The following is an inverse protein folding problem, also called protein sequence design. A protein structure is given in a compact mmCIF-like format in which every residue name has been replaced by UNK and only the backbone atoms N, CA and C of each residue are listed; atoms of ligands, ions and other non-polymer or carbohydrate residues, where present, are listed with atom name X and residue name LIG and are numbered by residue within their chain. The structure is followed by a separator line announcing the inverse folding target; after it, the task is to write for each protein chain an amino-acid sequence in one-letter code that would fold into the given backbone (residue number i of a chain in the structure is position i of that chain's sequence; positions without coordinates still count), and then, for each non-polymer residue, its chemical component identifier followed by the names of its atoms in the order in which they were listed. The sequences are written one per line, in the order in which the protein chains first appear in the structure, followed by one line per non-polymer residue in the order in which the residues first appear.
data_IF_539171966404
#
_entry.id   IF_539171966404
#
_cell.length_a   1.000
_cell.length_b   1.000
_cell.length_c   1.000
_cell.angle_alpha   90.00
_cell.angle_beta   90.00
_cell.angle_gamma   90.00
#
_symmetry.space_group_name_H-M   'P 1'
#
loop_
_entity.id
_entity.type
_entity.pdbx_description
1 polymer ?
#
# COMPACT_ATOMS: atom_id res chain seq x y z
N UNK A 1 -67.51 -40.20 -14.70
CA UNK A 1 -66.21 -39.87 -15.60
C UNK A 1 -65.83 -38.76 -15.32
N UNK A 2 -64.78 -38.64 -14.14
CA UNK A 2 -64.29 -37.29 -14.29
C UNK A 2 -62.90 -37.18 -13.67
N UNK A 3 -61.80 -36.68 -14.03
CA UNK A 3 -60.62 -35.59 -13.76
C UNK A 3 -59.33 -36.93 -13.00
N UNK A 4 -58.41 -37.48 -13.81
CA UNK A 4 -57.11 -37.57 -13.31
C UNK A 4 -56.00 -37.37 -14.13
N UNK A 5 -56.27 -35.91 -14.07
CA UNK A 5 -54.71 -35.92 -15.76
C UNK A 5 -53.93 -34.18 -15.16
N UNK A 6 -53.97 -33.93 -13.67
CA UNK A 6 -53.30 -33.13 -13.57
C UNK A 6 -52.37 -33.00 -12.80
N UNK A 7 -51.35 -34.31 -12.35
CA UNK A 7 -50.29 -34.69 -11.60
C UNK A 7 -49.01 -34.91 -11.86
N UNK A 8 -48.76 -34.46 -13.44
CA UNK A 8 -47.49 -34.93 -14.13
C UNK A 8 -46.93 -34.02 -14.05
N UNK A 9 -46.90 -32.38 -14.51
CA UNK A 9 -46.09 -31.51 -14.83
C UNK A 9 -45.21 -31.52 -14.08
N UNK A 10 -45.85 -30.93 -12.65
CA UNK A 10 -45.40 -30.44 -11.61
C UNK A 10 -43.83 -31.37 -11.33
N UNK A 11 -43.65 -32.40 -11.04
CA UNK A 11 -43.45 -33.30 -10.53
C UNK A 11 -41.56 -33.33 -11.39
N UNK A 12 -41.71 -33.19 -12.96
CA UNK A 12 -40.71 -32.77 -13.79
C UNK A 12 -40.03 -31.44 -14.03
N UNK A 13 -40.75 -30.20 -13.45
CA UNK A 13 -40.30 -29.55 -12.76
C UNK A 13 -39.29 -29.22 -11.76
N UNK A 14 -39.64 -29.78 -10.48
CA UNK A 14 -38.92 -29.96 -9.58
C UNK A 14 -37.79 -30.71 -9.70
N UNK A 15 -38.04 -31.81 -10.18
CA UNK A 15 -36.87 -32.99 -10.46
C UNK A 15 -35.60 -32.23 -11.64
N UNK A 16 -36.03 -31.28 -12.84
CA UNK A 16 -35.24 -30.27 -13.32
C UNK A 16 -34.61 -29.22 -12.51
N UNK A 17 -35.55 -28.57 -11.60
CA UNK A 17 -34.92 -27.74 -10.26
C UNK A 17 -33.90 -28.35 -9.23
N UNK A 18 -34.20 -30.00 -9.01
CA UNK A 18 -32.85 -30.39 -8.22
C UNK A 18 -31.67 -31.10 -9.00
N UNK A 19 -31.64 -31.18 -10.25
CA UNK A 19 -30.71 -31.50 -10.82
C UNK A 19 -29.64 -30.04 -11.40
N UNK A 20 -30.33 -28.94 -11.33
CA UNK A 20 -29.81 -27.51 -11.48
C UNK A 20 -29.33 -27.57 -10.21
N UNK A 21 -30.43 -27.19 -9.58
CA UNK A 21 -28.89 -27.11 -7.98
C UNK A 21 -27.51 -28.11 -7.78
N UNK A 22 -27.54 -29.09 -7.93
CA UNK A 22 -26.74 -30.52 -7.78
C UNK A 22 -25.51 -30.05 -8.67
N UNK A 23 -25.96 -29.58 -10.00
CA UNK A 23 -24.64 -28.96 -11.06
C UNK A 23 -23.96 -27.69 -10.67
N UNK A 24 -24.76 -27.19 -10.14
CA UNK A 24 -24.06 -25.19 -9.22
C UNK A 24 -23.56 -26.22 -8.06
N UNK A 25 -23.74 -26.39 -7.35
CA UNK A 25 -22.95 -27.19 -6.37
C UNK A 25 -22.15 -27.59 -6.34
N UNK A 26 -21.60 -28.68 -7.08
CA UNK A 26 -21.12 -29.68 -8.05
C UNK A 26 -19.60 -28.12 -8.21
N UNK A 27 -20.62 -27.18 -9.29
CA UNK A 27 -19.70 -26.16 -9.73
C UNK A 27 -18.84 -25.80 -8.80
N UNK A 28 -19.65 -24.67 -7.49
CA UNK A 28 -19.74 -24.17 -6.18
C UNK A 28 -17.82 -24.74 -5.66
N UNK A 29 -18.36 -26.54 -5.62
CA UNK A 29 -17.50 -27.44 -4.70
C UNK A 29 -15.85 -27.50 -5.71
N UNK A 30 -16.14 -27.51 -7.24
CA UNK A 30 -15.15 -27.21 -8.05
C UNK A 30 -13.97 -26.01 -7.74
N UNK A 31 -14.77 -24.95 -7.81
CA UNK A 31 -14.27 -23.70 -7.72
C UNK A 31 -13.55 -23.34 -6.61
N UNK A 32 -14.00 -23.90 -5.31
CA UNK A 32 -13.80 -24.10 -3.90
C UNK A 32 -12.46 -25.00 -4.05
N UNK A 33 -12.12 -26.19 -4.71
CA UNK A 33 -11.19 -27.04 -4.29
C UNK A 33 -9.85 -26.23 -5.43
N UNK A 34 -10.45 -25.97 -6.46
CA UNK A 34 -9.42 -24.97 -7.33
C UNK A 34 -8.50 -23.83 -6.63
N UNK A 35 -9.49 -22.90 -6.11
CA UNK A 35 -8.99 -22.03 -4.92
C UNK A 35 -7.99 -22.74 -4.13
N UNK A 36 -8.48 -23.73 -3.61
CA UNK A 36 -7.61 -24.21 -2.33
C UNK A 36 -6.20 -25.33 -2.67
N UNK A 37 -6.34 -25.52 -3.99
CA UNK A 37 -4.90 -26.60 -4.38
C UNK A 37 -3.97 -25.26 -4.99
N UNK A 38 -4.83 -23.88 -6.00
CA UNK A 38 -3.97 -22.88 -5.99
C UNK A 38 -3.32 -22.26 -4.50
N UNK A 39 -3.70 -22.09 -3.89
CA UNK A 39 -3.15 -21.56 -2.35
C UNK A 39 -1.85 -22.45 -1.99
N UNK A 40 -2.15 -23.72 -1.84
CA UNK A 40 -1.62 -24.85 -1.02
C UNK A 40 -0.01 -24.81 -1.79
N UNK A 41 0.59 -24.98 -3.06
CA UNK A 41 1.58 -25.41 -3.62
C UNK A 41 2.61 -23.70 -3.89
N UNK A 42 2.68 -22.84 -3.27
CA UNK A 42 3.95 -21.88 -3.46
C UNK A 42 3.49 -20.71 -1.86
N UNK A 43 5.28 -20.76 -1.30
CA UNK A 43 5.69 -20.08 -0.57
C UNK A 43 4.71 -18.99 -0.12
N UNK A 44 4.07 -18.59 0.71
CA UNK A 44 3.26 -17.87 1.50
C UNK A 44 4.24 -16.30 1.40
N UNK A 45 5.08 -16.42 1.49
CA UNK A 45 5.97 -15.31 1.68
C UNK A 45 7.23 -15.39 0.93
N UNK A 46 8.25 -14.92 0.39
CA UNK A 46 9.65 -14.56 -0.47
C UNK A 46 10.53 -13.74 0.45
N UNK A 47 11.85 -14.22 0.73
CA UNK A 47 12.67 -13.40 1.66
C UNK A 47 13.00 -12.95 0.18
N UNK A 48 13.24 -11.46 -0.02
CA UNK A 48 14.42 -10.80 -0.34
C UNK A 48 15.16 -10.04 0.43
N UNK A 49 16.40 -9.36 -0.54
CA UNK A 49 17.39 -8.37 0.06
C UNK A 49 17.07 -6.93 -0.81
N UNK A 50 16.93 -6.40 -0.44
CA UNK A 50 16.34 -4.84 -1.09
C UNK A 50 18.10 -4.39 -1.27
N UNK A 51 17.88 -3.19 -2.62
CA UNK A 51 18.94 -2.65 -2.67
C UNK A 51 18.62 -1.42 -2.14
N UNK A 52 19.64 -0.56 -2.05
CA UNK A 52 20.20 0.84 -0.88
C UNK A 52 19.62 1.82 -2.25
N UNK A 53 18.40 2.64 -1.78
CA UNK A 53 18.51 3.92 -2.70
C UNK A 53 18.73 5.14 -1.90
N UNK A 54 17.95 5.59 -1.15
CA UNK A 54 18.22 6.65 -0.32
C UNK A 54 17.98 7.09 0.94
N UNK A 55 18.48 7.40 1.62
CA UNK A 55 17.94 8.10 3.25
C UNK A 55 17.66 9.25 3.87
N UNK A 56 16.62 9.31 4.27
CA UNK A 56 15.94 10.59 4.71
C UNK A 56 15.83 10.11 6.29
N UNK A 57 16.24 11.56 6.58
CA UNK A 57 16.32 12.05 8.35
C UNK A 57 15.12 12.69 8.72
N UNK A 58 14.39 11.89 9.69
CA UNK A 58 12.96 12.98 10.28
C UNK A 58 13.35 12.70 11.93
N UNK A 59 12.15 13.49 12.60
CA UNK A 59 12.44 12.94 14.52
C UNK A 59 11.21 12.61 14.73
N UNK A 60 10.99 12.01 15.99
CA UNK A 60 9.61 11.31 16.37
C UNK A 60 9.58 12.02 18.01
N UNK A 61 8.86 12.28 18.51
CA UNK A 61 8.53 12.76 19.94
C UNK A 61 9.76 11.83 20.95
N UNK A 62 10.19 10.60 19.99
CA UNK A 62 11.01 9.97 20.98
C UNK A 62 12.92 9.88 20.92
N UNK A 63 12.85 10.73 19.51
CA UNK A 63 14.26 11.01 19.20
C UNK A 63 14.38 10.79 17.55
N UNK A 64 15.77 10.93 17.10
CA UNK A 64 15.81 10.78 15.93
C UNK A 64 15.37 9.68 15.11
N UNK A 65 14.60 9.77 13.82
CA UNK A 65 14.64 8.73 12.93
C UNK A 65 14.88 8.77 11.72
N UNK A 66 15.38 7.49 11.09
CA UNK A 66 16.03 7.21 9.65
C UNK A 66 14.91 6.65 8.96
N UNK A 67 14.91 6.74 7.78
CA UNK A 67 14.20 5.79 6.64
C UNK A 67 15.05 5.85 6.05
N UNK A 68 15.27 4.34 5.40
CA UNK A 68 16.19 3.84 3.95
C UNK A 68 15.12 3.63 3.12
N UNK A 69 14.76 4.54 2.22
CA UNK A 69 14.28 4.10 0.96
C UNK A 69 15.24 3.12 0.12
N UNK A 70 14.94 1.73 0.00
CA UNK A 70 15.18 0.87 -0.50
C UNK A 70 14.81 0.20 -1.85
N UNK A 71 15.09 -0.75 -2.52
CA UNK A 71 14.44 -1.14 -4.19
C UNK A 71 14.45 -2.33 -4.16
N UNK A 72 13.49 -3.23 -4.79
CA UNK A 72 13.82 -4.74 -5.19
C UNK A 72 12.52 -5.43 -6.28
N UNK A 73 13.44 -5.89 -7.14
CA UNK A 73 12.43 -6.28 -8.28
C UNK A 73 11.37 -7.20 -7.72
N UNK A 74 11.45 -7.87 -7.07
CA UNK A 74 10.65 -8.59 -6.42
C UNK A 74 9.16 -8.08 -6.11
N UNK A 75 9.51 -6.68 -5.76
CA UNK A 75 8.33 -6.14 -5.16
C UNK A 75 7.39 -5.38 -6.53
N UNK A 76 6.14 -5.92 -6.52
CA UNK A 76 5.15 -5.48 -7.85
C UNK A 76 5.47 -3.90 -7.65
N UNK A 77 5.41 -3.07 -8.89
CA UNK A 77 5.02 -1.96 -9.27
C UNK A 77 3.84 -1.73 -9.10
N UNK A 78 3.60 -0.24 -8.64
CA UNK A 78 2.24 0.44 -8.98
C UNK A 78 1.63 0.24 -10.27
N UNK A 79 0.58 0.61 -10.43
CA UNK A 79 -0.14 0.89 -11.42
C UNK A 79 0.56 1.59 -12.38
N UNK A 80 0.45 1.84 -13.51
CA UNK A 80 1.01 2.69 -14.60
C UNK A 80 0.39 3.76 -14.73
N UNK A 81 0.34 5.03 -14.26
CA UNK A 81 -0.37 5.80 -14.37
C UNK A 81 0.87 7.42 -14.61
N UNK A 82 0.23 8.09 -15.32
CA UNK A 82 0.99 9.61 -15.48
C UNK A 82 1.06 10.81 -14.72
N UNK A 83 1.94 11.54 -14.12
CA UNK A 83 1.97 12.21 -13.03
C UNK A 83 1.01 13.28 -13.17
N UNK A 84 0.36 13.56 -14.28
CA UNK A 84 -0.65 14.63 -14.83
C UNK A 84 -2.40 13.73 -14.29
N UNK A 85 -2.51 12.66 -14.22
CA UNK A 85 -3.31 11.90 -13.78
C UNK A 85 -3.17 11.36 -12.52
N UNK A 86 -2.27 11.42 -11.96
CA UNK A 86 -1.84 11.19 -10.16
C UNK A 86 -1.98 12.65 -9.53
N UNK A 87 -2.10 13.28 -10.23
CA UNK A 87 -2.06 14.43 -9.35
C UNK A 87 -3.34 15.19 -9.41
N UNK A 88 -4.17 14.68 -10.31
CA UNK A 88 -5.48 15.17 -10.48
C UNK A 88 -6.66 14.28 -9.42
N UNK A 89 -6.33 12.69 -9.89
CA UNK A 89 -6.92 12.26 -8.57
C UNK A 89 -6.94 12.59 -7.59
N UNK A 90 -5.65 13.14 -6.84
CA UNK A 90 -4.98 13.59 -5.44
C UNK A 90 -5.98 14.97 -5.34
N UNK A 91 -5.97 15.80 -6.20
CA UNK A 91 -7.01 16.76 -6.38
C UNK A 91 -8.06 16.91 -5.83
N UNK A 92 -8.59 15.69 -6.31
CA UNK A 92 -10.19 14.88 -6.62
C UNK A 92 -10.53 14.06 -5.23
N UNK A 93 -9.21 14.00 -4.35
CA UNK A 93 -9.48 13.02 -3.38
C UNK A 93 -9.77 11.86 -3.58
N UNK A 94 -9.65 11.07 -4.84
CA UNK A 94 -9.91 9.81 -5.31
C UNK A 94 -9.01 8.51 -4.56
N UNK A 95 -9.67 7.85 -3.78
CA UNK A 95 -9.02 6.61 -3.03
C UNK A 95 -8.72 5.58 -3.87
N UNK A 96 -8.07 5.63 -5.30
CA UNK A 96 -7.36 4.69 -6.71
C UNK A 96 -5.94 4.52 -6.60
N UNK A 97 -5.28 5.28 -6.20
CA UNK A 97 -3.79 4.73 -6.47
C UNK A 97 -2.95 4.28 -5.09
N UNK A 98 -2.46 3.68 -5.30
CA UNK A 98 -1.70 2.53 -4.07
C UNK A 98 -0.13 2.33 -4.78
N UNK A 99 0.37 2.68 -3.51
CA UNK A 99 2.04 2.13 -3.81
C UNK A 99 2.41 0.80 -3.07
N UNK A 100 2.66 -0.47 -4.06
CA UNK A 100 3.28 -1.42 -2.80
C UNK A 100 4.79 -1.44 -2.48
N UNK A 101 4.49 -1.45 -1.03
CA UNK A 101 5.91 -1.12 -0.52
C UNK A 101 6.18 -2.26 0.75
N UNK A 102 7.06 -2.60 1.18
CA UNK A 102 7.42 -3.60 2.42
C UNK A 102 8.00 -2.04 3.39
N UNK A 103 7.56 -2.27 4.53
CA UNK A 103 7.95 -1.73 5.12
C UNK A 103 8.77 -2.78 6.55
N UNK A 104 9.71 -2.54 6.59
CA UNK A 104 11.03 -3.61 7.56
C UNK A 104 10.78 -2.50 8.94
N UNK A 105 11.13 -4.06 10.01
CA UNK A 105 10.92 -3.96 11.29
C UNK A 105 12.52 -2.41 11.70
N UNK A 106 11.70 -1.66 12.86
CA UNK A 106 12.88 -0.86 13.43
C UNK A 106 13.97 -1.57 13.92
N UNK A 107 15.05 -0.89 13.56
CA UNK A 107 16.59 -1.23 14.35
C UNK A 107 17.16 0.18 14.64
N UNK A 108 18.24 -0.25 15.37
CA UNK A 108 18.85 0.55 16.35
C UNK A 108 20.01 0.87 15.73
N UNK A 109 20.66 2.33 15.55
CA UNK A 109 21.67 2.80 14.62
C UNK A 109 22.19 3.79 15.82
N UNK A 110 23.72 3.89 15.08
CA UNK A 110 24.15 5.21 15.68
C UNK A 110 24.09 6.39 14.72
N UNK A 111 24.08 7.58 15.11
CA UNK A 111 24.13 8.83 14.61
C UNK A 111 25.70 8.99 14.29
N UNK A 112 25.86 9.83 13.52
CA UNK A 112 27.56 9.95 12.89
C UNK A 112 28.19 11.24 14.31
N UNK A 113 26.85 11.42 15.93
CA UNK A 113 27.75 11.96 16.99
C UNK A 113 27.97 10.98 17.93
N UNK A 114 27.27 9.48 17.42
CA UNK A 114 27.65 8.36 18.45
C UNK A 114 26.63 8.22 19.11
N UNK A 115 24.94 8.84 18.65
CA UNK A 115 23.98 9.48 19.97
C UNK A 115 22.98 7.74 18.83
N UNK A 116 22.08 6.97 19.76
CA UNK A 116 21.26 6.38 19.75
C UNK A 116 20.15 6.96 18.68
N UNK A 117 19.56 6.25 17.39
CA UNK A 117 18.35 6.62 16.76
C UNK A 117 18.01 5.12 16.01
N UNK A 118 16.37 5.10 15.45
CA UNK A 118 16.06 4.48 14.95
C UNK A 118 16.23 4.04 13.76
N UNK A 119 16.26 3.34 12.98
CA UNK A 119 15.97 3.34 11.17
C UNK A 119 15.14 2.16 11.11
N UNK A 120 14.50 2.72 9.99
CA UNK A 120 13.52 2.11 8.84
C UNK A 120 13.98 1.62 7.48
N UNK A 121 13.65 0.41 7.12
CA UNK A 121 13.43 0.03 5.71
C UNK A 121 12.92 0.07 4.93
N UNK A 122 12.02 0.86 3.87
CA UNK A 122 11.20 1.05 3.45
C UNK A 122 11.31 0.78 1.86
N UNK A 123 11.18 -1.13 1.18
CA UNK A 123 11.73 -0.91 0.24
C UNK A 123 10.51 -1.29 -0.71
N UNK A 124 10.60 -0.74 -2.70
CA UNK A 124 9.80 -0.12 -2.98
C UNK A 124 10.12 -1.01 -4.73
N UNK A 125 9.68 -0.72 -5.91
CA UNK A 125 9.77 -1.77 -7.00
C UNK A 125 10.87 -1.09 -7.59
N UNK A 126 11.64 -1.54 -7.89
CA UNK A 126 12.90 -1.63 -8.54
C UNK A 126 12.60 -0.38 -10.01
N UNK A 127 12.39 -0.93 -10.71
CA UNK A 127 11.41 0.12 -12.06
C UNK A 127 10.97 1.63 -11.22
N UNK A 128 10.04 1.41 -10.52
CA UNK A 128 9.39 2.59 -9.80
C UNK A 128 9.81 3.20 -8.90
N UNK A 129 11.05 2.85 -8.16
CA UNK A 129 12.64 3.55 -7.97
C UNK A 129 13.01 4.17 -9.07
N UNK A 130 13.41 4.01 -10.17
CA UNK A 130 14.04 4.76 -10.62
C UNK A 130 13.12 5.78 -11.72
N UNK A 131 12.31 5.65 -11.58
CA UNK A 131 10.84 6.42 -11.89
C UNK A 131 11.16 7.60 -11.19
N UNK A 132 10.67 7.72 -9.80
CA UNK A 132 10.90 8.46 -8.46
C UNK A 132 12.12 8.86 -8.56
N UNK A 133 13.37 8.23 -8.94
CA UNK A 133 14.51 9.13 -8.79
C UNK A 133 14.34 10.60 -9.93
N UNK A 134 13.85 10.83 -10.64
CA UNK A 134 13.65 11.49 -11.85
C UNK A 134 12.52 12.69 -11.58
N UNK A 135 11.91 12.45 -10.19
CA UNK A 135 10.94 13.22 -9.99
C UNK A 135 10.57 13.61 -8.68
N UNK A 136 10.77 14.78 -8.61
CA UNK A 136 10.87 15.62 -7.35
C UNK A 136 9.00 15.21 -6.00
N UNK A 137 8.22 15.40 -7.42
CA UNK A 137 6.82 15.14 -7.35
C UNK A 137 6.67 13.43 -6.64
N UNK A 138 7.01 12.70 -7.29
CA UNK A 138 7.06 11.10 -7.04
C UNK A 138 7.39 10.53 -6.00
N UNK A 139 8.97 11.55 -5.64
CA UNK A 139 9.84 11.48 -4.55
C UNK A 139 9.07 11.71 -3.23
N UNK A 140 8.67 12.56 -3.28
CA UNK A 140 7.69 13.55 -2.28
C UNK A 140 6.96 12.58 -1.60
N UNK A 141 5.54 11.95 -2.70
CA UNK A 141 4.78 11.58 -2.18
C UNK A 141 5.24 10.18 -1.84
N UNK A 142 5.99 9.35 -2.33
CA UNK A 142 6.48 8.15 -1.87
C UNK A 142 7.03 7.98 -0.25
N UNK A 143 7.66 9.59 -0.18
CA UNK A 143 8.33 9.77 1.60
C UNK A 143 7.11 9.53 2.32
N UNK A 144 6.38 10.16 1.49
CA UNK A 144 4.74 10.60 2.55
C UNK A 144 4.42 9.37 2.78
N UNK A 145 3.77 8.67 1.52
CA UNK A 145 3.51 7.12 2.32
C UNK A 145 3.96 6.47 2.46
N UNK A 146 5.29 6.46 2.68
CA UNK A 146 6.24 5.56 3.95
C UNK A 146 5.95 6.36 5.29
N UNK A 147 6.20 7.75 5.07
CA UNK A 147 6.10 8.08 6.53
C UNK A 147 4.46 7.46 7.21
N UNK A 148 4.01 7.93 6.68
CA UNK A 148 2.15 7.59 6.95
C UNK A 148 2.24 5.89 7.63
N UNK A 149 2.57 5.42 6.24
CA UNK A 149 2.61 3.72 6.70
C UNK A 149 3.93 3.32 7.30
N UNK A 150 4.41 3.60 8.29
CA UNK A 150 5.33 3.27 9.28
C UNK A 150 4.26 4.10 10.63
N UNK A 151 3.84 5.26 10.76
CA UNK A 151 3.38 5.84 11.69
C UNK A 151 1.77 4.53 12.34
N UNK A 152 1.00 4.23 10.68
CA UNK A 152 0.09 3.85 11.39
C UNK A 152 0.59 2.21 11.91
N UNK A 153 1.77 1.69 10.71
CA UNK A 153 2.14 -0.12 11.38
C UNK A 153 2.41 0.07 12.84
N UNK A 154 3.17 1.13 12.94
CA UNK A 154 4.38 1.15 14.48
C UNK A 154 3.81 2.06 15.47
N UNK A 155 2.67 2.58 15.50
CA UNK A 155 1.81 3.55 15.98
C UNK A 155 2.73 4.59 16.29
N UNK A 156 3.74 5.45 15.26
CA UNK A 156 4.47 6.57 15.17
C UNK A 156 3.56 7.70 15.17
N UNK A 157 4.73 8.80 15.85
CA UNK A 157 4.11 10.53 15.51
C UNK A 157 5.69 11.34 14.80
N UNK A 158 5.50 11.07 13.28
CA UNK A 158 6.95 11.13 12.71
C UNK A 158 6.71 12.28 12.45
N UNK A 159 7.47 13.66 12.56
CA UNK A 159 7.33 15.02 12.18
C UNK A 159 6.96 14.75 10.49
N UNK A 160 6.20 15.54 9.84
CA UNK A 160 6.20 15.79 8.77
C UNK A 160 7.51 16.14 7.77
N UNK A 161 8.26 17.75 8.57
CA UNK A 161 9.57 17.56 8.19
C UNK A 161 10.73 17.03 7.96
N UNK A 162 11.30 16.27 6.73
CA UNK A 162 12.59 15.68 6.89
C UNK A 162 13.57 16.27 6.03
N UNK A 163 14.90 15.49 5.87
CA UNK A 163 15.90 15.87 4.90
C UNK A 163 16.53 14.74 4.56
N UNK A 164 16.88 14.85 3.37
CA UNK A 164 17.61 13.68 2.47
C UNK A 164 19.30 13.97 2.61
N UNK A 165 19.78 12.33 2.97
CA UNK A 165 21.25 12.81 3.34
C UNK A 165 21.69 12.63 2.23
N UNK A 166 22.91 13.35 1.78
CA UNK A 166 23.41 13.38 0.09
C UNK A 166 24.77 12.28 0.51
N UNK A 167 24.78 12.16 1.39
CA UNK A 167 26.48 11.29 1.42
C UNK A 167 26.44 9.65 2.07
N UNK A 168 24.96 9.26 2.36
CA UNK A 168 24.74 8.04 2.74
C UNK A 168 23.48 7.67 2.31
N UNK A 169 23.46 6.48 1.38
CA UNK A 169 22.45 6.21 0.66
C UNK A 169 21.45 5.25 1.71
N UNK A 170 22.31 4.71 2.47
CA UNK A 170 21.31 3.77 3.86
C UNK A 170 22.15 3.78 5.45
N UNK A 171 21.20 3.91 5.99
CA UNK A 171 21.89 4.13 7.28
C UNK A 171 22.15 2.32 8.22
N UNK A 172 22.94 1.93 8.46
CA UNK A 172 22.72 0.53 9.43
C UNK A 172 23.12 -0.61 8.12
N UNK A 173 22.92 -1.73 8.60
CA UNK A 173 23.45 -3.02 7.39
C UNK A 173 22.21 -3.34 6.87
N UNK A 174 22.39 -3.37 5.56
CA UNK A 174 20.88 -3.94 4.65
C UNK A 174 20.37 -5.38 5.17
N UNK A 175 19.30 -5.57 5.94
CA UNK A 175 18.33 -6.74 6.50
C UNK A 175 17.81 -7.40 4.93
N UNK A 176 17.21 -8.56 5.51
CA UNK A 176 16.98 -9.69 4.44
C UNK A 176 14.62 -9.12 4.93
N UNK A 177 14.11 -8.72 4.12
CA UNK A 177 12.61 -8.34 4.15
C UNK A 177 12.19 -9.60 3.82
N UNK A 178 11.09 -9.84 4.52
CA UNK A 178 9.38 -11.18 4.18
C UNK A 178 8.63 -10.03 2.61
N UNK A 179 8.87 -10.29 1.65
CA UNK A 179 7.34 -9.63 1.33
C UNK A 179 6.11 -10.93 0.68
N UNK A 180 4.92 -10.93 0.78
CA UNK A 180 3.88 -11.71 0.17
C UNK A 180 4.23 -12.40 -1.22
N UNK A 181 4.78 -13.39 -1.71
CA UNK A 181 4.63 -13.73 -2.65
C UNK A 181 2.88 -13.62 -4.05
N UNK A 182 2.19 -13.55 -3.40
CA UNK A 182 0.80 -13.21 -4.25
C UNK A 182 0.09 -11.71 -4.09
N UNK A 183 -0.18 -11.18 -4.87
CA UNK A 183 -0.96 -10.37 -4.60
C UNK A 183 -2.55 -10.82 -4.25
N UNK A 184 -2.91 -10.35 -3.39
CA UNK A 184 -4.77 -11.08 -2.90
C UNK A 184 -5.37 -10.29 -3.94
N UNK A 185 -6.06 -11.29 -4.44
CA UNK A 185 -7.30 -10.67 -5.27
C UNK A 185 -7.99 -8.91 -4.52
N UNK A 186 -8.11 -7.99 -5.68
CA UNK A 186 -8.94 -6.93 -5.33
C UNK A 186 -10.22 -7.08 -4.42
N UNK A 187 -10.54 -7.18 -2.89
CA UNK A 187 -11.67 -7.06 -2.45
C UNK A 187 -11.90 -5.70 -2.76
N UNK A 188 -13.34 -5.42 -3.55
CA UNK A 188 -13.66 -4.18 -4.14
C UNK A 188 -15.79 -4.60 -3.71
N UNK A 189 -15.79 -3.77 -3.00
CA UNK A 189 -17.46 -3.60 -2.54
C UNK A 189 -17.88 -3.20 -4.09
N UNK A 190 -19.03 -4.09 -4.52
CA UNK A 190 -20.02 -3.71 -5.52
C UNK A 190 -20.87 -2.92 -4.85
N UNK A 191 -21.29 -1.73 -5.35
CA UNK A 191 -22.45 -0.95 -4.46
C UNK A 191 -23.52 -1.43 -4.44
N UNK A 192 -24.08 -1.48 -3.34
CA UNK A 192 -25.51 -2.02 -3.30
C UNK A 192 -26.43 -2.23 -4.54
N UNK A 193 -26.89 -2.65 -5.42
CA UNK A 193 -28.06 -2.63 -6.21
C UNK A 193 -29.10 -3.69 -5.80
N UNK A 194 -29.87 -3.07 -5.06
CA UNK A 194 -31.52 -3.97 -4.78
C UNK A 194 -31.45 -3.35 -3.11
N UNK A 195 -31.37 -2.57 -2.97
CA UNK A 195 -32.74 -1.59 -1.83
C UNK A 195 -33.09 -2.50 -0.81
N UNK A 196 -34.31 -1.98 0.09
CA UNK A 196 -33.54 -1.05 1.38
C UNK A 196 -34.52 -2.67 2.88
N UNK A 197 -34.19 -1.80 3.92
CA UNK A 197 -34.33 -1.84 5.04
C UNK A 197 -33.98 -3.76 5.69
N UNK A 198 -33.04 -3.97 6.89
CA UNK A 198 -33.17 -4.47 7.54
C UNK A 198 -31.96 -5.11 8.37
N UNK A 199 -31.53 -4.22 9.49
CA UNK A 199 -31.05 -4.45 10.66
C UNK A 199 -29.71 -4.85 10.87
N UNK A 200 -28.79 -3.99 11.07
CA UNK A 200 -27.46 -3.98 11.63
C UNK A 200 -26.76 -4.87 12.90
N UNK A 201 -26.09 -5.87 13.00
CA UNK A 201 -25.47 -5.73 14.35
C UNK A 201 -23.79 -5.11 13.50
N UNK A 202 -23.54 -4.40 14.57
CA UNK A 202 -21.75 -3.48 14.37
C UNK A 202 -20.97 -5.06 14.57
N UNK A 203 -19.94 -5.25 14.03
CA UNK A 203 -19.44 -6.27 14.26
C UNK A 203 -17.99 -5.84 13.81
N UNK A 204 -17.23 -5.25 14.52
CA UNK A 204 -15.91 -4.52 14.22
C UNK A 204 -15.09 -6.27 13.92
N UNK A 205 -14.52 -5.75 12.92
CA UNK A 205 -13.35 -6.61 12.31
C UNK A 205 -12.40 -5.80 12.74
N UNK A 206 -12.05 -6.61 14.59
CA UNK A 206 -10.71 -6.76 14.30
C UNK A 206 -9.84 -7.59 13.23
N UNK A 207 -8.75 -7.36 12.27
CA UNK A 207 -8.10 -7.69 11.69
C UNK A 207 -6.85 -8.40 12.61
N UNK A 208 -6.83 -9.21 13.36
CA UNK A 208 -5.90 -10.25 13.64
C UNK A 208 -5.00 -10.80 12.95
N UNK A 209 -4.00 -10.88 12.70
CA UNK A 209 -3.05 -11.74 11.77
C UNK A 209 -2.73 -11.15 9.95
N UNK A 210 -2.43 -9.70 10.41
CA UNK A 210 -1.22 -9.31 9.29
C UNK A 210 0.13 -9.65 9.35
N UNK A 211 0.61 -10.78 8.25
CA UNK A 211 1.69 -10.81 8.17
C UNK A 211 2.03 -9.59 6.88
N UNK A 212 3.18 -8.59 7.99
CA UNK A 212 3.33 -7.37 7.53
C UNK A 212 4.38 -7.09 6.55
N UNK A 213 3.98 -7.62 5.29
CA UNK A 213 5.51 -7.66 4.53
C UNK A 213 5.26 -7.03 3.24
N UNK A 214 4.18 -6.18 3.05
CA UNK A 214 3.66 -5.97 1.57
C UNK A 214 2.84 -4.48 1.95
N UNK A 215 2.38 -3.47 2.35
CA UNK A 215 1.06 -2.60 2.75
C UNK A 215 1.40 -2.25 0.85
N UNK A 216 -0.46 -1.70 0.97
CA UNK A 216 -0.53 -1.64 -0.13
C UNK A 216 -1.41 -0.02 0.31
N UNK A 217 -1.10 1.49 0.85
CA UNK A 217 -1.45 2.36 0.92
C UNK A 217 -2.66 3.41 -0.12
N UNK A 218 -3.50 3.76 0.80
CA UNK A 218 -4.43 4.78 -0.78
C UNK A 218 -3.49 5.89 -0.08
N UNK A 219 -3.83 6.54 -1.73
CA UNK A 219 -2.72 8.00 -1.13
C UNK A 219 -4.43 9.08 -0.61
N UNK A 220 -3.96 9.25 0.44
CA UNK A 220 -5.18 10.19 1.15
C UNK A 220 -4.88 11.74 1.11
N UNK A 221 -5.94 12.38 1.42
CA UNK A 221 -5.70 14.04 1.26
C UNK A 221 -5.05 14.87 2.37
N UNK A 222 -3.68 14.24 2.68
CA UNK A 222 -2.75 14.73 3.65
C UNK A 222 -1.53 15.12 2.45
N UNK A 223 -1.90 14.29 1.35
CA UNK A 223 -0.47 14.75 0.31
C UNK A 223 -0.42 15.98 -0.31
N UNK A 224 -1.58 16.76 0.06
CA UNK A 224 -1.75 18.31 -0.95
C UNK A 224 -1.55 19.29 0.11
N UNK A 225 -1.47 18.81 1.46
CA UNK A 225 -0.94 19.94 2.14
C UNK A 225 0.70 20.10 2.51
N UNK A 226 1.42 18.84 2.13
CA UNK A 226 2.94 18.59 2.25
C UNK A 226 3.19 19.23 1.16
N UNK A 227 2.96 19.13 -0.56
CA UNK A 227 3.57 19.51 -1.53
C UNK A 227 2.72 21.14 -1.52
N UNK A 228 1.95 21.55 -0.99
CA UNK A 228 1.71 22.96 -1.03
C UNK A 228 2.87 24.00 -0.41
N UNK A 229 2.86 23.79 0.98
CA UNK A 229 4.02 24.30 1.81
C UNK A 229 5.21 24.84 0.82
N UNK A 230 5.74 24.07 0.27
CA UNK A 230 7.14 24.04 -0.43
C UNK A 230 7.63 25.03 -1.80
N UNK A 231 6.11 24.96 -2.39
CA UNK A 231 6.20 26.65 -3.75
C UNK A 231 6.29 27.78 -2.78
N UNK A 232 6.40 27.97 -2.04
CA UNK A 232 6.52 29.55 -1.48
C UNK A 232 7.92 30.18 -0.95
N UNK A 233 9.18 29.20 -1.25
CA UNK A 233 9.91 29.79 -0.49
C UNK A 233 10.96 29.87 -1.87
N UNK A 234 10.44 30.57 -3.13
CA UNK A 234 11.53 31.31 -4.17
C UNK A 234 11.18 32.45 -4.85
N UNK A 235 10.93 33.73 -3.76
CA UNK A 235 11.26 34.90 -4.43
C UNK A 235 11.93 35.83 -3.89
N UNK A 236 13.52 36.40 -4.23
CA UNK A 236 14.32 37.13 -3.90
C UNK A 236 14.77 38.12 -2.83
N UNK A 237 16.20 38.38 -3.17
CA UNK A 237 16.75 39.14 -2.62
C UNK A 237 18.42 39.44 -2.96
N UNK A 238 18.55 40.98 -3.70
CA UNK A 238 19.25 41.04 -4.55
C UNK A 238 20.65 41.12 -3.71
N UNK A 239 22.37 41.24 -4.60
CA UNK A 239 23.42 41.74 -4.09
C UNK A 239 23.12 43.23 -3.87
N UNK A 240 23.80 43.52 -2.89
CA UNK A 240 24.00 45.06 -2.20
C UNK A 240 25.10 45.19 -3.20
N UNK A 241 25.34 45.88 -3.47
CA UNK A 241 26.59 46.78 -4.42
C UNK A 241 27.27 47.64 -3.26
N UNK A 242 28.50 47.25 -2.97
CA UNK A 242 29.23 48.56 -2.33
C UNK A 242 29.28 50.38 -3.48
N UNK A 243 29.52 51.28 -2.18
CA UNK A 243 29.68 52.73 -2.97
C UNK A 243 31.20 52.88 -2.85
N UNK A 244 31.88 53.25 -3.55
CA UNK A 244 32.79 54.00 -3.52
C UNK A 244 33.19 54.91 -4.17
N UNK A 245 33.27 56.03 -2.84
CA UNK A 245 33.49 57.20 -3.04
C UNK A 245 34.83 58.02 -1.70
#
# INVERSE_FOLDING_TARGET
MADSKLLVPELSEAEKMGAETARFEELLLQASKELQQAQTSRPESTQIQPQPGFCIKTNSSEGKVFINICHSPSIPPPADMTEDELLQMLEEDQAGFRIPMSLGEPHAELDAKGQGCTAYDVAVNSDFYRRMQNSDFLRELVITIAREGLEDKYSLQLNPEWRMLKNRPFLGSISQQNIRSRQRPRIQELGNLYTPDSLRPEEGWAFNGFSLSCLFLPIGSSVLGALGTQRGEKQHSHPKGSPRQ
#
